data_IF_021615652885
#
_entry.id   IF_021615652885
#
_cell.length_a   1.000
_cell.length_b   1.000
_cell.length_c   1.000
_cell.angle_alpha   90.00
_cell.angle_beta   90.00
_cell.angle_gamma   90.00
#
_symmetry.space_group_name_H-M   'P 1'
#
loop_
_entity.id
_entity.type
_entity.pdbx_description
1 polymer ?
#
# COMPACT_ATOMS: atom_id res chain seq x y z
N UNK A 1 10.92 -8.36 -11.96
CA UNK A 1 9.86 -7.86 -11.16
C UNK A 1 8.98 -9.53 -10.99
N UNK A 2 8.65 -10.24 -9.82
CA UNK A 2 8.10 -11.23 -9.81
C UNK A 2 6.82 -10.73 -9.04
N UNK A 3 5.93 -11.90 -8.79
CA UNK A 3 4.16 -12.01 -8.26
C UNK A 3 4.65 -12.56 -7.05
N UNK A 4 4.57 -12.38 -6.19
CA UNK A 4 4.18 -12.32 -4.68
C UNK A 4 2.68 -12.89 -3.96
N UNK A 5 2.68 -13.71 -3.50
CA UNK A 5 1.31 -14.29 -2.91
C UNK A 5 0.81 -13.11 -1.86
N UNK A 6 -0.39 -12.63 -1.84
CA UNK A 6 -0.95 -11.83 -0.65
C UNK A 6 -1.94 -12.66 0.11
N UNK A 7 -1.13 -12.23 1.14
CA UNK A 7 -1.32 -12.82 2.27
C UNK A 7 -3.32 -12.39 3.22
N UNK A 8 -4.36 -13.29 3.31
CA UNK A 8 -4.91 -13.01 3.87
C UNK A 8 -5.53 -13.11 5.30
N UNK A 9 -6.34 -12.42 6.21
CA UNK A 9 -6.41 -12.74 7.40
C UNK A 9 -7.18 -14.50 7.29
N UNK A 10 -7.23 -15.00 8.62
CA UNK A 10 -6.24 -14.78 10.16
C UNK A 10 -4.70 -14.92 10.11
N UNK A 11 -3.78 -14.53 8.86
CA UNK A 11 -2.22 -15.21 9.01
C UNK A 11 -2.13 -14.22 9.85
N UNK A 12 -0.99 -14.30 11.15
CA UNK A 12 -0.64 -13.43 12.14
C UNK A 12 0.22 -12.37 11.84
N UNK A 13 0.89 -12.62 10.73
CA UNK A 13 2.09 -11.52 10.26
C UNK A 13 1.38 -10.22 9.72
N UNK A 14 0.02 -10.28 9.73
CA UNK A 14 -0.48 -8.96 8.59
C UNK A 14 -0.75 -8.23 10.51
N UNK A 15 -0.27 -8.58 11.86
CA UNK A 15 -0.91 -8.00 13.01
C UNK A 15 0.16 -7.27 12.89
N UNK A 16 1.76 -7.90 12.97
CA UNK A 16 2.74 -7.29 12.98
C UNK A 16 3.09 -5.92 12.85
N UNK A 17 3.75 -4.58 13.40
CA UNK A 17 4.08 -3.90 13.59
C UNK A 17 5.50 -3.75 12.26
N UNK A 18 5.09 -3.20 11.25
CA UNK A 18 6.22 -3.19 9.95
C UNK A 18 7.46 -2.31 11.27
N UNK A 19 8.58 -2.30 10.13
CA UNK A 19 9.73 -1.77 11.13
C UNK A 19 10.25 -0.52 9.77
N UNK A 20 10.33 -0.11 10.34
CA UNK A 20 11.40 0.75 9.79
C UNK A 20 12.46 0.86 8.70
N UNK A 21 12.37 1.42 7.27
CA UNK A 21 13.44 1.34 6.08
C UNK A 21 14.50 2.26 6.49
N UNK A 22 15.67 1.34 6.30
CA UNK A 22 16.79 2.94 6.85
C UNK A 22 17.33 3.36 5.29
N UNK A 23 16.93 3.13 4.23
CA UNK A 23 17.62 3.33 3.04
C UNK A 23 16.55 2.64 2.00
N UNK A 24 16.30 3.50 0.83
CA UNK A 24 15.95 3.21 -0.31
C UNK A 24 17.35 2.74 -1.33
N UNK A 25 17.57 1.41 -1.12
CA UNK A 25 18.75 0.49 -1.76
C UNK A 25 17.89 -0.48 -2.72
N UNK A 26 18.78 -1.33 -3.74
CA UNK A 26 18.34 -1.94 -4.54
C UNK A 26 17.46 -3.22 -4.37
N UNK A 27 17.65 -3.69 -3.27
CA UNK A 27 16.67 -4.76 -2.82
C UNK A 27 15.26 -4.03 -2.09
N UNK A 28 15.09 -2.43 -2.10
CA UNK A 28 14.00 -2.01 -1.66
C UNK A 28 12.68 -1.81 -3.17
N UNK A 29 14.03 -1.47 -3.82
CA UNK A 29 13.48 -1.33 -5.32
C UNK A 29 12.89 -2.32 -5.81
N UNK A 30 13.76 -3.61 -5.94
CA UNK A 30 13.01 -4.81 -6.23
C UNK A 30 11.66 -5.20 -5.78
N UNK A 31 11.64 -4.77 -4.38
CA UNK A 31 10.46 -5.44 -3.46
C UNK A 31 9.33 -4.20 -3.83
N UNK A 32 9.39 -3.01 -4.09
CA UNK A 32 8.46 -2.16 -4.61
C UNK A 32 8.00 -2.49 -5.69
N UNK A 33 8.90 -3.29 -6.63
CA UNK A 33 8.48 -3.36 -8.58
C UNK A 33 8.04 -4.92 -8.05
N UNK A 34 7.93 -5.79 -7.36
CA UNK A 34 7.11 -7.30 -7.04
C UNK A 34 5.88 -6.68 -6.60
N UNK A 35 5.89 -5.62 -5.36
CA UNK A 35 4.72 -5.53 -5.20
C UNK A 35 3.92 -4.59 -5.82
N UNK A 36 3.95 -3.71 -7.12
CA UNK A 36 3.31 -3.03 -7.92
C UNK A 36 3.12 -4.37 -9.04
N UNK A 37 3.37 -4.95 -9.63
CA UNK A 37 3.56 -5.99 -10.21
C UNK A 37 2.26 -6.83 -9.47
N UNK A 38 2.44 -7.17 -8.20
CA UNK A 38 1.21 -8.10 -7.55
C UNK A 38 0.24 -7.57 -7.13
N UNK A 39 0.39 -6.40 -7.04
CA UNK A 39 -1.26 -5.11 -7.08
C UNK A 39 -1.54 -5.18 -8.28
N UNK A 40 -1.34 -4.69 -9.26
CA UNK A 40 -2.09 -4.82 -10.63
C UNK A 40 -2.73 -6.20 -11.08
N UNK A 41 -1.72 -7.45 -10.98
CA UNK A 41 -2.17 -8.32 -11.00
C UNK A 41 -3.57 -9.16 -10.48
N UNK A 42 -3.64 -8.79 -8.92
CA UNK A 42 -4.99 -9.35 -8.14
C UNK A 42 -6.31 -8.35 -8.33
N UNK A 43 -6.85 -7.64 -9.32
CA UNK A 43 -6.41 -6.35 -9.20
C UNK A 43 -6.52 -5.71 -8.03
N UNK A 44 -5.63 -4.61 -8.12
CA UNK A 44 -6.09 -3.47 -6.49
C UNK A 44 -5.02 -2.01 -6.81
N UNK A 45 -5.49 -1.49 -5.96
CA UNK A 45 -5.48 0.30 -6.17
C UNK A 45 -3.86 0.63 -5.20
N UNK A 46 -3.60 -0.58 -4.38
CA UNK A 46 -2.52 -0.17 -3.41
C UNK A 46 -2.16 -1.59 -2.76
N UNK A 47 -1.43 -1.38 -2.05
CA UNK A 47 -0.67 -2.87 -1.56
C UNK A 47 0.37 -2.45 -0.22
N UNK A 48 0.42 -2.69 0.85
CA UNK A 48 1.48 -2.80 1.99
C UNK A 48 2.54 -3.82 1.71
N UNK A 49 3.62 -3.68 1.72
CA UNK A 49 4.52 -5.12 1.93
C UNK A 49 4.16 -5.86 2.80
N UNK A 50 3.61 -5.81 4.34
CA UNK A 50 3.20 -6.87 5.20
C UNK A 50 2.22 -7.66 4.22
N UNK A 51 1.51 -7.10 3.39
CA UNK A 51 0.48 -8.14 2.80
C UNK A 51 1.10 -9.45 1.89
N UNK A 52 2.06 -8.90 1.57
CA UNK A 52 3.06 -9.50 1.00
C UNK A 52 4.15 -10.73 1.65
N UNK A 53 3.86 -10.45 2.72
CA UNK A 53 4.79 -11.48 4.42
C UNK A 53 6.47 -10.58 4.56
N UNK A 54 6.41 -8.97 4.36
CA UNK A 54 7.65 -8.42 4.60
C UNK A 54 7.01 -7.18 5.32
N UNK A 55 7.73 -7.11 6.63
CA UNK A 55 7.01 -6.66 7.80
C UNK A 55 7.85 -5.18 7.54
N UNK A 56 7.71 -4.49 6.82
CA UNK A 56 8.41 -2.89 6.40
C UNK A 56 7.52 -2.41 5.96
N UNK A 57 8.48 -0.50 6.60
CA UNK A 57 6.85 -0.05 6.10
C UNK A 57 7.35 0.96 4.52
N UNK A 58 6.68 -0.16 3.69
CA UNK A 58 6.41 0.48 2.28
C UNK A 58 4.99 0.23 1.63
N UNK A 59 4.92 0.69 1.06
CA UNK A 59 3.50 1.05 1.00
C UNK A 59 3.78 1.43 -1.11
N UNK A 60 2.78 0.50 -2.02
CA UNK A 60 2.48 1.20 -3.09
C UNK A 60 1.28 1.09 -3.68
N UNK A 61 0.74 1.87 -4.90
CA UNK A 61 -0.27 2.35 -5.08
C UNK A 61 -0.45 3.24 -6.37
N UNK A 62 -1.68 3.17 -6.78
CA UNK A 62 -1.93 3.55 -8.57
C UNK A 62 -3.48 3.58 -8.26
N UNK A 63 -3.86 5.55 -8.26
CA UNK A 63 -5.44 5.72 -8.36
C UNK A 63 -5.79 6.29 -9.39
N UNK A 64 -4.66 6.17 -10.94
CA UNK A 64 -5.14 6.55 -11.82
C UNK A 64 -6.78 6.01 -12.39
N UNK A 65 -7.23 7.14 -12.91
CA UNK A 65 -8.73 6.55 -12.80
C UNK A 65 -8.64 6.61 -15.03
N UNK A 66 -7.51 6.44 -15.47
CA UNK A 66 -7.77 6.34 -17.05
C UNK A 66 -6.80 4.70 -17.24
N UNK A 67 -7.40 4.01 -18.49
CA UNK A 67 -7.05 3.18 -18.40
C UNK A 67 -6.21 3.31 -19.55
N UNK A 68 -5.37 2.70 -19.39
CA UNK A 68 -4.37 3.03 -20.08
C UNK A 68 -2.82 3.50 -19.54
N UNK A 69 -3.35 4.20 -18.69
CA UNK A 69 -2.58 5.91 -18.36
C UNK A 69 -2.51 5.26 -16.83
N UNK A 70 -1.01 4.04 -16.54
CA UNK A 70 -0.06 4.20 -15.01
C UNK A 70 0.27 5.15 -14.48
N UNK A 71 -0.18 5.61 -13.28
CA UNK A 71 0.83 6.14 -12.81
C UNK A 71 0.78 6.02 -11.26
N UNK A 72 2.00 5.28 -10.90
CA UNK A 72 2.14 4.02 -9.77
C UNK A 72 2.83 5.21 -8.98
N UNK A 73 2.46 5.11 -7.45
CA UNK A 73 3.33 6.02 -6.27
C UNK A 73 3.79 5.14 -5.53
N UNK A 74 5.12 5.46 -4.99
CA UNK A 74 5.80 4.56 -3.78
C UNK A 74 5.93 5.50 -2.60
N UNK A 75 5.35 4.53 -1.29
CA UNK A 75 5.77 4.99 -0.46
C UNK A 75 6.66 4.63 0.20
N UNK A 76 7.92 5.18 0.97
CA UNK A 76 8.61 4.40 2.09
C UNK A 76 8.84 4.85 3.81
N UNK A 77 8.68 4.49 4.18
CA UNK A 77 8.37 5.05 5.89
C UNK A 77 7.26 6.41 5.82
N UNK A 78 6.55 6.25 5.45
CA UNK A 78 5.27 7.11 5.05
C UNK A 78 4.29 7.58 6.71
N UNK A 79 4.40 8.62 7.07
CA UNK A 79 4.12 9.64 8.13
C UNK A 79 2.69 10.22 7.49
N UNK A 80 1.49 10.01 8.11
CA UNK A 80 0.45 10.80 8.01
C UNK A 80 1.16 12.13 9.20
N UNK A 81 1.60 13.47 8.70
CA UNK A 81 1.71 14.50 9.84
C UNK A 81 0.40 15.26 10.08
N UNK A 82 -0.65 15.28 9.03
CA UNK A 82 -1.93 16.12 9.14
C UNK A 82 -2.86 15.69 8.10
N UNK A 83 -4.44 15.11 9.05
CA UNK A 83 -5.60 14.94 8.71
C UNK A 83 -6.30 16.27 8.54
N UNK A 84 -7.67 16.23 7.86
CA UNK A 84 -8.63 17.01 7.48
C UNK A 84 -9.37 16.74 9.13
N UNK A 85 -10.52 18.21 9.43
CA UNK A 85 -11.66 17.80 10.16
C UNK A 85 -12.91 16.71 9.62
N UNK A 86 -12.84 17.41 8.12
CA UNK A 86 -14.07 16.82 7.54
C UNK A 86 -13.94 15.38 7.12
N UNK A 87 -14.45 14.84 7.31
CA UNK A 87 -14.96 13.02 6.83
C UNK A 87 -16.03 13.25 5.82
N UNK A 88 -15.29 12.11 5.06
CA UNK A 88 -16.15 11.54 3.68
C UNK A 88 -16.61 9.73 3.58
N UNK A 89 -17.67 9.70 3.69
CA UNK A 89 -17.87 7.85 3.39
C UNK A 89 -17.65 7.34 1.99
N UNK A 90 -16.82 6.38 2.03
CA UNK A 90 -16.77 5.18 1.21
C UNK A 90 -16.83 4.19 1.61
N UNK A 91 -16.78 3.18 0.53
CA UNK A 91 -16.76 1.54 0.79
C UNK A 91 -15.49 1.19 0.05
N UNK A 92 -14.84 0.56 1.44
CA UNK A 92 -13.93 -0.19 1.20
C UNK A 92 -13.68 -1.06 1.23
N UNK A 93 -12.12 -1.81 0.50
CA UNK A 93 -11.82 -3.45 0.56
C UNK A 93 -10.55 -3.53 0.59
N UNK A 94 -9.98 -4.71 1.40
CA UNK A 94 -8.70 -5.26 1.26
C UNK A 94 -8.16 -6.23 0.46
N UNK A 95 -7.55 -6.22 -0.29
CA UNK A 95 -6.60 -7.79 -0.91
C UNK A 95 -6.64 -8.59 -0.06
N UNK A 96 -6.40 -8.41 1.46
CA UNK A 96 -5.96 -9.02 1.92
C UNK A 96 -7.20 -10.02 3.11
N UNK A 97 -8.79 -8.94 2.89
CA UNK A 97 -9.67 -9.34 3.27
C UNK A 97 -10.82 -9.60 1.98
N UNK A 98 -10.44 -10.72 1.40
CA UNK A 98 -11.21 -11.03 0.28
C UNK A 98 -12.46 -10.63 0.35
N UNK A 99 -13.48 -10.26 -0.91
CA UNK A 99 -15.17 -10.47 -1.16
C UNK A 99 -15.74 -9.58 0.31
N UNK A 100 -15.08 -9.08 1.04
CA UNK A 100 -15.68 -8.12 2.43
C UNK A 100 -15.02 -6.48 1.95
N UNK A 101 -16.32 -6.09 2.02
CA UNK A 101 -16.52 -4.42 1.50
C UNK A 101 -17.50 -3.81 2.61
N UNK A 102 -16.38 -2.54 3.58
CA UNK A 102 -17.67 -2.13 4.58
C UNK A 102 -16.90 -0.31 4.30
N UNK A 103 -17.93 -0.12 4.35
CA UNK A 103 -18.22 1.54 4.35
C UNK A 103 -18.14 2.19 6.07
N UNK A 104 -16.65 3.00 5.21
CA UNK A 104 -16.53 3.49 6.60
C UNK A 104 -15.91 5.52 6.45
N UNK A 105 -15.70 5.94 7.62
CA UNK A 105 -16.20 7.46 7.02
C UNK A 105 -14.00 7.71 7.55
N UNK A 106 -13.69 8.59 6.62
CA UNK A 106 -12.32 8.81 6.69
C UNK A 106 -12.22 10.29 6.62
N UNK A 107 -11.03 10.88 7.17
CA UNK A 107 -10.51 12.07 6.99
C UNK A 107 -10.57 12.55 5.57
N UNK A 108 -11.05 13.60 4.25
CA UNK A 108 -11.19 13.68 3.03
C UNK A 108 -9.74 14.57 2.96
N UNK A 109 -8.81 14.82 3.13
CA UNK A 109 -7.20 14.99 3.49
C UNK A 109 -6.39 14.58 4.12
N UNK A 110 -5.29 14.24 4.07
CA UNK A 110 -3.71 14.15 4.54
C UNK A 110 -2.66 14.82 3.87
N UNK A 111 -1.95 15.12 4.60
CA UNK A 111 -0.77 14.91 4.24
C UNK A 111 0.65 13.80 4.90
N UNK A 112 1.05 13.50 4.23
CA UNK A 112 1.87 12.54 3.91
C UNK A 112 3.46 12.69 3.72
N UNK A 113 4.40 12.28 4.84
CA UNK A 113 5.83 12.66 4.66
C UNK A 113 6.18 11.24 4.07
N UNK A 114 7.00 11.21 3.35
CA UNK A 114 7.61 9.86 2.66
C UNK A 114 8.74 10.00 1.81
N UNK A 115 9.39 9.04 1.81
CA UNK A 115 10.66 8.57 0.66
C UNK A 115 10.10 7.80 -0.31
N UNK A 116 10.39 8.73 -1.74
CA UNK A 116 9.99 7.95 -3.30
C UNK A 116 11.07 6.66 -3.32
N UNK A 117 10.54 6.45 -4.66
CA UNK A 117 11.10 4.84 -4.94
C UNK A 117 12.81 5.28 -5.68
N UNK A 118 13.25 6.72 -5.67
CA UNK A 118 14.90 7.22 -5.23
C UNK A 118 15.07 7.18 -4.06
N UNK A 119 14.56 7.26 -3.20
CA UNK A 119 15.17 7.82 -1.60
C UNK A 119 14.69 9.32 -1.28
#
# INVERSE_FOLDING_TARGET
MALRRILTVPDPILRERSSHVEKVDSDIKSLMDDMLETMYEAPGIGLAAIQIGVSKRVVVMDVSKDEGKKNPMYFVNPEITWKSSTNVGYEEGCLSIPNQFVKIERPDKCHVKYLDYNG
#
